data_IF_666018704516
#
_entry.id   IF_666018704516
#
_cell.length_a   1.000
_cell.length_b   1.000
_cell.length_c   1.000
_cell.angle_alpha   90.00
_cell.angle_beta   90.00
_cell.angle_gamma   90.00
#
_symmetry.space_group_name_H-M   'P 1'
#
loop_
_entity.id
_entity.type
_entity.pdbx_description
1 polymer ?
#
# COMPACT_ATOMS: atom_id res chain seq x y z
N UNK A 1 -32.51 -12.31 -29.21
CA UNK A 1 -31.96 -11.19 -28.51
C UNK A 1 -30.70 -11.32 -28.18
N UNK A 2 -29.57 -10.88 -29.06
CA UNK A 2 -28.15 -11.03 -28.88
C UNK A 2 -27.69 -10.06 -27.69
N UNK A 3 -27.52 -10.51 -26.57
CA UNK A 3 -27.00 -9.96 -25.18
C UNK A 3 -25.93 -8.88 -25.45
N UNK A 4 -25.99 -8.41 -24.88
CA UNK A 4 -25.31 -7.08 -24.88
C UNK A 4 -23.95 -6.90 -24.38
N UNK A 5 -22.42 -7.05 -24.80
CA UNK A 5 -21.47 -7.60 -23.97
C UNK A 5 -21.02 -7.06 -23.07
N UNK A 6 -21.39 -6.62 -21.54
CA UNK A 6 -21.19 -5.80 -20.47
C UNK A 6 -19.46 -5.48 -20.69
N UNK A 7 -18.53 -6.07 -21.04
CA UNK A 7 -17.11 -6.18 -21.00
C UNK A 7 -16.59 -6.41 -22.90
N UNK A 8 -16.94 -5.46 -23.44
CA UNK A 8 -15.73 -5.22 -24.93
C UNK A 8 -14.63 -5.59 -24.89
N UNK A 9 -13.85 -6.63 -26.15
CA UNK A 9 -12.55 -6.55 -25.66
C UNK A 9 -12.08 -7.85 -25.11
N UNK A 10 -12.73 -8.87 -24.19
CA UNK A 10 -12.01 -9.78 -23.59
C UNK A 10 -11.75 -10.63 -24.71
N UNK A 11 -10.48 -11.06 -24.26
CA UNK A 11 -9.84 -11.93 -25.41
C UNK A 11 -9.73 -13.64 -25.07
N UNK A 12 -10.57 -14.63 -25.37
CA UNK A 12 -10.63 -15.96 -24.95
C UNK A 12 -9.45 -16.80 -24.59
N UNK A 13 -8.05 -16.59 -24.56
CA UNK A 13 -6.77 -16.68 -24.56
C UNK A 13 -6.40 -16.40 -23.36
N UNK A 14 -6.18 -14.49 -23.15
CA UNK A 14 -5.57 -13.90 -22.17
C UNK A 14 -6.76 -13.97 -20.89
N UNK A 15 -8.02 -13.92 -21.68
CA UNK A 15 -8.74 -13.62 -20.34
C UNK A 15 -9.48 -14.24 -19.86
N UNK A 16 -8.65 -15.61 -19.72
CA UNK A 16 -9.75 -17.35 -19.35
C UNK A 16 -9.97 -17.41 -17.80
N UNK A 17 -8.90 -16.53 -16.75
CA UNK A 17 -8.66 -16.36 -15.52
C UNK A 17 -8.89 -15.20 -15.09
N UNK A 18 -9.64 -13.77 -16.17
CA UNK A 18 -10.30 -12.90 -15.88
C UNK A 18 -11.65 -13.01 -14.94
N UNK A 19 -12.08 -12.08 -13.69
CA UNK A 19 -13.06 -12.07 -13.24
C UNK A 19 -14.47 -12.05 -14.22
N UNK A 20 -14.43 -10.69 -14.83
CA UNK A 20 -14.96 -10.21 -16.15
C UNK A 20 -15.64 -11.77 -16.97
N UNK A 21 -14.83 -12.65 -17.62
CA UNK A 21 -15.62 -13.70 -17.58
C UNK A 21 -16.10 -14.74 -17.28
N UNK A 22 -16.41 -14.95 -16.01
CA UNK A 22 -17.69 -15.44 -15.27
C UNK A 22 -18.16 -14.33 -14.83
N UNK A 23 -18.41 -13.40 -14.95
CA UNK A 23 -19.62 -12.32 -15.30
C UNK A 23 -20.24 -12.64 -16.50
N UNK A 24 -19.86 -12.48 -17.40
CA UNK A 24 -20.46 -12.52 -19.21
C UNK A 24 -21.00 -14.38 -18.68
N UNK A 25 -20.37 -15.26 -17.65
CA UNK A 25 -21.12 -16.11 -18.04
C UNK A 25 -22.15 -16.80 -17.03
N UNK A 26 -22.55 -15.38 -16.71
CA UNK A 26 -23.95 -15.07 -15.48
C UNK A 26 -23.47 -15.65 -14.04
N UNK A 27 -21.85 -15.96 -14.05
CA UNK A 27 -21.50 -16.43 -12.88
C UNK A 27 -21.21 -14.94 -11.61
N UNK A 28 -21.97 -15.84 -10.42
CA UNK A 28 -22.29 -14.44 -9.69
C UNK A 28 -21.02 -14.36 -8.59
N UNK A 29 -20.08 -13.19 -9.23
CA UNK A 29 -19.37 -12.70 -8.03
C UNK A 29 -19.46 -11.82 -6.73
N UNK A 30 -18.50 -12.69 -5.18
CA UNK A 30 -19.37 -11.23 -4.85
C UNK A 30 -18.00 -10.00 -4.43
N UNK A 31 -18.91 -8.84 -4.34
CA UNK A 31 -17.80 -7.35 -4.19
C UNK A 31 -16.46 -7.55 -3.25
N UNK A 32 -14.77 -7.10 -3.93
CA UNK A 32 -13.99 -7.79 -2.95
C UNK A 32 -14.03 -6.79 -1.47
N UNK A 33 -12.97 -7.04 -1.02
CA UNK A 33 -12.85 -6.25 0.62
C UNK A 33 -11.75 -5.11 0.29
N UNK A 34 -12.03 -3.76 -0.30
CA UNK A 34 -10.55 -3.25 -0.14
C UNK A 34 -9.88 -3.14 1.20
N UNK A 35 -9.00 -3.31 1.11
CA UNK A 35 -7.93 -3.07 2.57
C UNK A 35 -7.72 -1.12 2.03
N UNK A 36 -8.73 -0.69 2.62
CA UNK A 36 -8.27 0.68 2.83
C UNK A 36 -8.16 1.08 3.98
N UNK A 37 -7.03 0.88 4.75
CA UNK A 37 -6.45 1.03 6.20
C UNK A 37 -6.68 2.61 6.21
N UNK A 38 -6.54 3.37 7.45
CA UNK A 38 -6.30 4.59 7.89
C UNK A 38 -5.36 4.67 8.89
N UNK A 39 -4.99 6.10 8.95
CA UNK A 39 -3.83 5.43 9.86
C UNK A 39 -4.12 7.08 11.23
N UNK A 40 -5.60 7.61 11.18
CA UNK A 40 -5.76 8.35 12.41
C UNK A 40 -5.63 8.13 13.48
N UNK A 41 -5.38 6.53 13.76
CA UNK A 41 -5.51 6.13 14.76
C UNK A 41 -3.69 6.29 15.58
N UNK A 42 -3.32 6.83 14.81
CA UNK A 42 -1.70 7.40 15.28
C UNK A 42 -1.62 8.67 15.22
N UNK A 43 -1.06 9.38 16.25
CA UNK A 43 -0.94 11.06 16.16
C UNK A 43 0.20 10.82 15.71
N UNK A 44 0.42 12.18 14.41
CA UNK A 44 1.60 12.40 14.21
C UNK A 44 2.47 13.75 15.34
N UNK A 45 3.41 13.55 15.60
CA UNK A 45 4.17 14.70 16.13
C UNK A 45 4.66 15.78 15.43
N UNK A 46 4.78 16.64 15.61
CA UNK A 46 5.21 17.92 14.96
C UNK A 46 6.26 17.96 14.82
N UNK A 47 7.85 16.92 15.77
CA UNK A 47 9.16 17.15 15.77
C UNK A 47 9.28 16.61 14.59
N UNK A 48 8.11 15.83 13.90
CA UNK A 48 8.82 14.39 12.75
C UNK A 48 8.96 15.10 11.20
N UNK A 49 7.79 16.14 10.72
CA UNK A 49 7.66 17.41 9.89
C UNK A 49 9.07 17.26 8.86
N UNK A 50 10.61 18.19 9.74
CA UNK A 50 11.60 18.16 9.56
C UNK A 50 12.21 17.09 8.59
N UNK A 51 12.00 16.12 9.41
CA UNK A 51 12.59 14.58 8.44
C UNK A 51 11.96 13.89 7.62
N UNK A 52 10.54 13.85 7.51
CA UNK A 52 9.60 14.36 6.51
C UNK A 52 10.10 15.04 5.41
N UNK A 53 9.90 15.89 5.28
CA UNK A 53 10.68 17.32 4.62
C UNK A 53 11.34 16.59 3.67
N UNK A 54 12.54 16.46 4.90
CA UNK A 54 14.00 15.80 4.24
C UNK A 54 13.88 14.58 3.24
N UNK A 55 13.13 13.62 3.24
CA UNK A 55 12.32 12.54 2.62
C UNK A 55 11.40 12.97 1.33
N UNK A 56 11.10 14.09 0.99
CA UNK A 56 9.89 14.58 0.72
C UNK A 56 8.45 14.25 0.29
N UNK A 57 8.20 13.72 2.04
CA UNK A 57 7.19 12.44 1.71
C UNK A 57 6.03 13.21 2.77
N UNK A 58 6.87 14.90 3.28
CA UNK A 58 5.87 15.59 4.22
C UNK A 58 4.06 15.78 3.37
N UNK A 59 4.37 16.54 2.54
CA UNK A 59 2.90 16.75 1.55
C UNK A 59 1.61 15.08 1.45
N UNK A 60 2.41 14.06 1.35
CA UNK A 60 1.72 12.99 1.73
C UNK A 60 1.46 12.51 3.08
N UNK A 61 2.51 12.89 4.11
CA UNK A 61 1.91 12.44 5.42
C UNK A 61 1.10 13.15 6.09
N UNK A 62 0.57 14.61 5.74
CA UNK A 62 -0.37 15.70 5.81
C UNK A 62 -1.83 15.17 5.28
N UNK A 63 -1.41 14.79 3.93
CA UNK A 63 -2.77 14.24 3.15
C UNK A 63 -3.48 12.62 4.44
N UNK A 64 -2.68 12.07 4.62
CA UNK A 64 -2.84 10.86 4.91
C UNK A 64 -2.68 10.81 6.53
N UNK A 65 -2.11 11.48 7.08
CA UNK A 65 -2.62 11.48 8.83
C UNK A 65 -4.13 11.68 9.28
N UNK A 66 -4.50 12.30 8.37
CA UNK A 66 -6.54 12.61 8.56
C UNK A 66 -7.14 11.53 8.38
N UNK A 67 -8.41 11.02 8.56
CA UNK A 67 -9.53 10.29 8.35
C UNK A 67 -9.83 10.27 7.18
N UNK A 68 -9.64 9.09 6.72
CA UNK A 68 -9.59 8.58 5.27
C UNK A 68 -11.08 8.45 4.87
N UNK A 69 -11.46 9.22 3.80
CA UNK A 69 -13.22 9.04 3.42
C UNK A 69 -13.35 7.14 3.54
N UNK A 70 -14.40 6.96 3.32
CA UNK A 70 -15.50 5.69 3.38
C UNK A 70 -15.06 5.25 2.34
N UNK A 71 -14.57 3.82 1.73
CA UNK A 71 -14.37 2.60 0.47
C UNK A 71 -16.24 2.24 0.01
N UNK A 72 -16.62 2.57 -0.86
CA UNK A 72 -17.31 1.86 -1.62
C UNK A 72 -16.53 0.81 -2.07
N UNK A 73 -17.07 -0.60 -1.83
CA UNK A 73 -16.30 -2.15 -2.05
C UNK A 73 -17.20 -2.21 -3.40
N UNK A 74 -18.20 -2.52 -3.38
CA UNK A 74 -18.87 -2.70 -4.85
C UNK A 74 -18.38 -1.69 -6.05
N UNK A 75 -18.09 -0.50 -6.16
CA UNK A 75 -17.65 0.37 -6.99
C UNK A 75 -16.53 0.28 -7.08
N UNK A 76 -15.26 0.04 -6.31
CA UNK A 76 -14.39 -0.59 -6.51
C UNK A 76 -14.15 -1.83 -7.04
N UNK A 77 -15.17 -2.94 -6.62
CA UNK A 77 -14.96 -4.18 -7.17
C UNK A 77 -15.52 -3.90 -8.76
N UNK A 78 -16.05 -3.11 -8.93
CA UNK A 78 -16.62 -2.93 -10.31
C UNK A 78 -15.79 -2.17 -11.28
N UNK A 79 -14.74 -1.89 -10.80
CA UNK A 79 -13.85 -0.85 -11.81
C UNK A 79 -12.61 -1.55 -11.65
N UNK A 80 -12.27 -2.36 -11.31
CA UNK A 80 -10.97 -4.05 -11.20
C UNK A 80 -12.01 -4.97 -12.16
N UNK A 81 -13.04 -5.22 -12.19
CA UNK A 81 -13.54 -5.96 -13.06
C UNK A 81 -13.31 -5.55 -14.23
N UNK A 82 -13.05 -3.84 -14.84
CA UNK A 82 -13.04 -3.77 -15.72
C UNK A 82 -11.36 -3.51 -16.34
N UNK A 83 -10.21 -3.75 -15.07
CA UNK A 83 -8.92 -3.74 -15.65
C UNK A 83 -8.32 -4.71 -16.46
N UNK A 84 -7.33 -4.25 -17.47
CA UNK A 84 -6.97 -5.06 -18.31
C UNK A 84 -5.48 -4.71 -18.13
N UNK A 85 -4.89 -6.51 -17.48
CA UNK A 85 -3.02 -6.34 -17.46
C UNK A 85 -2.41 -5.99 -18.49
N UNK A 86 -2.87 -6.10 -19.46
CA UNK A 86 -2.21 -6.25 -21.04
C UNK A 86 -1.93 -4.68 -21.20
N UNK A 87 -3.03 -3.79 -20.49
CA UNK A 87 -2.57 -2.59 -21.30
C UNK A 87 -2.38 -1.70 -19.75
N UNK A 88 -2.65 -1.98 -18.64
CA UNK A 88 -2.67 -1.42 -17.46
C UNK A 88 -3.54 -0.45 -17.11
N UNK A 89 -4.82 -0.62 -17.78
CA UNK A 89 -6.01 0.39 -17.91
C UNK A 89 -6.99 -0.40 -17.67
N UNK A 90 -8.30 0.19 -17.55
CA UNK A 90 -9.72 0.19 -17.27
C UNK A 90 -10.48 0.04 -18.49
N UNK A 91 -10.71 -0.55 -18.83
CA UNK A 91 -12.21 -0.52 -20.16
C UNK A 91 -13.38 -0.07 -19.55
N UNK A 92 -13.43 1.37 -19.97
CA UNK A 92 -15.08 2.02 -19.33
C UNK A 92 -15.78 1.90 -21.13
N UNK A 93 -17.01 2.08 -20.83
CA UNK A 93 -17.86 2.28 -22.17
C UNK A 93 -17.55 4.14 -22.41
N UNK A 94 -17.06 4.79 -21.83
CA UNK A 94 -16.56 6.00 -22.82
C UNK A 94 -14.72 5.72 -23.09
N UNK A 95 -14.26 4.73 -22.76
CA UNK A 95 -12.92 4.43 -23.28
C UNK A 95 -11.92 3.94 -22.17
N UNK A 96 -10.71 3.79 -22.46
CA UNK A 96 -9.73 3.31 -21.57
C UNK A 96 -9.58 4.29 -20.41
N UNK A 97 -9.13 3.97 -19.23
CA UNK A 97 -8.73 5.20 -18.55
C UNK A 97 -7.76 4.48 -17.44
N UNK A 98 -6.57 5.27 -17.18
CA UNK A 98 -5.41 4.36 -16.32
C UNK A 98 -5.02 5.78 -15.32
N UNK A 99 -4.33 5.10 -14.02
CA UNK A 99 -3.69 6.09 -12.78
C UNK A 99 -2.58 6.23 -13.40
N UNK A 100 -2.14 7.62 -13.71
CA UNK A 100 -0.58 8.37 -13.91
C UNK A 100 0.08 8.16 -12.78
N UNK A 101 1.36 8.59 -13.35
CA UNK A 101 2.21 9.18 -12.62
C UNK A 101 2.07 10.57 -12.08
N UNK A 102 1.17 11.40 -12.51
CA UNK A 102 0.84 12.84 -12.42
C UNK A 102 -0.74 12.87 -11.51
N UNK A 103 -1.37 11.92 -11.58
CA UNK A 103 -2.59 11.27 -10.89
C UNK A 103 -1.96 11.30 -9.37
N UNK A 104 -0.99 10.38 -9.63
CA UNK A 104 -0.40 9.17 -8.18
C UNK A 104 -0.02 10.89 -7.48
N UNK A 105 0.97 11.58 -8.09
CA UNK A 105 1.82 12.63 -7.39
C UNK A 105 0.42 13.33 -6.96
N UNK A 106 -0.68 13.46 -7.82
CA UNK A 106 -1.53 14.77 -7.50
C UNK A 106 -2.22 14.64 -6.24
N UNK A 107 -2.76 13.49 -6.37
CA UNK A 107 -3.91 12.51 -5.76
C UNK A 107 -2.89 12.36 -3.56
N UNK A 108 -2.09 11.73 -4.17
CA UNK A 108 -1.30 11.26 -2.96
C UNK A 108 -0.48 12.55 -2.11
N UNK A 109 0.14 13.06 -3.16
CA UNK A 109 1.43 13.84 -2.61
C UNK A 109 2.68 13.47 -2.67
N UNK A 110 3.06 12.17 -3.22
CA UNK A 110 4.22 11.26 -3.08
C UNK A 110 5.06 11.70 -4.61
N UNK A 111 6.18 11.87 -3.96
CA UNK A 111 7.11 12.40 -4.79
C UNK A 111 7.44 11.48 -5.97
N UNK A 112 7.51 11.86 -7.17
CA UNK A 112 7.57 11.08 -8.57
C UNK A 112 9.09 10.97 -9.57
N UNK A 113 9.46 11.93 -8.34
CA UNK A 113 11.36 12.80 -9.17
C UNK A 113 11.68 11.41 -8.14
N UNK A 114 13.33 11.31 -8.41
CA UNK A 114 14.56 10.77 -7.38
C UNK A 114 15.13 9.69 -7.88
N UNK A 115 15.56 8.49 -6.85
CA UNK A 115 16.11 7.17 -7.28
C UNK A 115 14.93 6.41 -7.08
N UNK A 116 15.03 4.79 -8.01
CA UNK A 116 13.97 3.89 -7.93
C UNK A 116 13.86 3.10 -6.45
N UNK A 117 12.88 2.30 -5.76
CA UNK A 117 12.34 2.22 -4.86
C UNK A 117 13.42 0.70 -5.14
N UNK A 118 14.43 0.57 -4.99
CA UNK A 118 15.63 -0.64 -4.58
C UNK A 118 16.57 -0.42 -3.19
N UNK A 119 16.22 -0.97 -2.60
CA UNK A 119 16.92 -1.92 -1.54
C UNK A 119 17.17 -2.97 -1.40
N UNK A 120 17.58 -3.42 -0.32
CA UNK A 120 18.30 -4.86 0.01
C UNK A 120 16.98 -5.61 0.36
N UNK A 121 17.31 -6.84 -0.48
CA UNK A 121 15.94 -7.54 0.21
C UNK A 121 16.57 -8.97 1.04
N UNK A 122 17.67 -8.77 1.33
CA UNK A 122 18.38 -10.19 2.54
C UNK A 122 17.78 -9.94 3.71
N UNK A 123 17.37 -10.87 4.26
CA UNK A 123 16.43 -11.00 5.37
C UNK A 123 17.21 -11.03 7.18
N UNK A 124 19.19 -11.63 6.63
CA UNK A 124 19.78 -11.78 7.52
C UNK A 124 19.89 -10.19 8.54
N UNK A 125 19.21 -10.76 10.06
CA UNK A 125 19.64 -9.10 11.13
C UNK A 125 18.52 -8.36 10.69
N UNK A 126 17.13 -9.18 10.01
CA UNK A 126 16.12 -7.93 9.65
C UNK A 126 15.55 -7.43 11.04
N UNK A 127 15.22 -7.91 12.63
CA UNK A 127 14.97 -7.69 13.76
C UNK A 127 16.17 -6.56 13.75
N UNK A 128 17.19 -6.64 13.94
CA UNK A 128 18.21 -5.83 14.64
C UNK A 128 18.33 -4.80 13.94
N UNK A 129 18.13 -4.23 12.71
CA UNK A 129 17.77 -3.48 11.62
C UNK A 129 16.78 -3.08 12.14
N UNK A 130 15.36 -3.37 12.47
CA UNK A 130 13.73 -2.43 12.87
C UNK A 130 14.46 -1.91 14.09
N UNK A 131 14.93 -2.77 14.85
CA UNK A 131 15.48 -2.41 16.48
C UNK A 131 16.23 -1.04 16.44
N UNK A 132 17.76 -1.06 15.47
CA UNK A 132 18.40 0.10 15.12
C UNK A 132 17.63 1.27 14.73
N UNK A 133 16.96 1.37 13.84
CA UNK A 133 16.04 2.35 13.15
C UNK A 133 14.59 2.78 13.99
N UNK A 134 13.71 2.12 14.89
CA UNK A 134 13.12 2.54 15.41
C UNK A 134 13.07 2.00 16.71
N UNK A 135 13.93 2.02 17.46
CA UNK A 135 14.58 1.54 18.79
C UNK A 135 13.59 0.48 19.71
N UNK A 136 13.07 -0.25 18.90
CA UNK A 136 12.32 -2.05 19.23
C UNK A 136 12.46 -2.19 18.64
N UNK A 137 12.35 -3.82 19.07
CA UNK A 137 13.41 -4.84 18.87
C UNK A 137 11.98 -6.04 18.33
N UNK A 138 11.96 -6.32 17.21
CA UNK A 138 10.67 -7.26 16.97
C UNK A 138 10.96 -8.65 17.78
N UNK A 139 9.90 -9.67 18.68
CA UNK A 139 10.31 -10.54 19.03
C UNK A 139 10.88 -11.90 17.55
N UNK A 140 11.81 -13.15 18.24
CA UNK A 140 11.44 -14.00 17.09
C UNK A 140 10.42 -15.14 16.92
N UNK A 141 10.16 -15.92 16.01
CA UNK A 141 9.02 -16.42 15.69
C UNK A 141 8.93 -17.62 17.02
N UNK A 142 7.92 -18.24 16.85
CA UNK A 142 7.84 -19.25 18.38
C UNK A 142 8.54 -20.50 17.07
N UNK A 143 8.76 -21.47 18.01
CA UNK A 143 9.48 -22.67 18.26
C UNK A 143 8.51 -23.37 16.89
N UNK A 144 9.10 -23.05 15.40
CA UNK A 144 8.49 -23.93 14.45
C UNK A 144 7.94 -23.13 13.58
N UNK A 145 7.39 -21.66 13.98
CA UNK A 145 6.91 -20.86 12.83
C UNK A 145 7.50 -20.08 12.16
N UNK A 146 7.36 -19.64 10.69
CA UNK A 146 8.05 -19.49 9.86
C UNK A 146 8.50 -17.86 9.83
N UNK A 147 9.53 -17.55 10.14
CA UNK A 147 9.93 -15.40 10.16
C UNK A 147 9.33 -15.32 8.67
N UNK A 148 8.17 -14.24 9.10
CA UNK A 148 7.60 -13.43 8.06
C UNK A 148 7.87 -12.47 7.34
N UNK A 149 9.21 -11.90 8.62
CA UNK A 149 9.84 -10.95 7.98
C UNK A 149 9.16 -9.44 7.91
N UNK A 150 8.07 -9.37 8.65
CA UNK A 150 6.92 -8.61 8.92
C UNK A 150 7.04 -8.27 10.19
N UNK A 151 6.48 -7.10 10.70
CA UNK A 151 6.29 -6.98 11.81
C UNK A 151 4.29 -6.77 11.93
N UNK A 152 3.67 -6.64 12.88
CA UNK A 152 2.17 -6.29 13.12
C UNK A 152 1.84 -5.09 13.35
N UNK A 153 1.01 -4.24 12.27
CA UNK A 153 0.88 -2.76 12.76
C UNK A 153 0.36 -2.84 14.24
N UNK A 154 -0.32 -3.48 14.54
CA UNK A 154 -0.86 -3.15 16.01
C UNK A 154 0.21 -3.32 17.12
N UNK A 155 1.04 -4.21 17.33
CA UNK A 155 2.53 -4.26 17.87
C UNK A 155 3.07 -3.20 17.65
N UNK A 156 3.50 -2.79 16.42
CA UNK A 156 4.38 -1.50 16.10
C UNK A 156 3.64 -0.26 16.90
N UNK A 157 2.18 -0.04 16.85
CA UNK A 157 1.24 0.79 17.70
C UNK A 157 1.35 1.01 19.19
N UNK A 158 1.33 -0.65 19.35
CA UNK A 158 1.61 -0.66 20.95
C UNK A 158 3.34 -0.21 21.43
N UNK A 159 4.37 -0.60 20.55
CA UNK A 159 5.54 0.20 20.98
C UNK A 159 5.92 1.45 20.73
N UNK A 160 5.60 2.19 19.96
CA UNK A 160 5.70 3.44 19.03
C UNK A 160 4.70 4.35 19.03
N UNK A 161 3.82 3.87 19.13
CA UNK A 161 1.99 4.75 18.73
C UNK A 161 1.69 5.55 20.11
N UNK A 162 2.04 5.52 21.18
CA UNK A 162 2.30 5.91 22.49
C UNK A 162 2.81 7.76 21.86
N UNK A 163 2.25 9.16 22.39
CA UNK A 163 2.96 10.03 21.65
C UNK A 163 4.12 9.78 22.56
N UNK A 164 5.43 10.24 21.53
CA UNK A 164 6.83 10.16 21.77
C UNK A 164 7.03 11.49 22.75
N UNK A 165 7.98 10.92 23.98
CA UNK A 165 8.24 11.96 24.92
C UNK A 165 8.54 13.48 24.82
N UNK A 166 8.03 13.99 25.44
CA UNK A 166 8.38 15.85 25.11
C UNK A 166 10.05 15.81 25.81
N UNK A 167 10.64 15.38 26.39
CA UNK A 167 11.98 15.75 26.97
C UNK A 167 12.60 14.56 26.06
N UNK A 168 11.99 13.63 25.15
CA UNK A 168 13.09 12.73 24.25
C UNK A 168 13.98 13.40 23.14
N UNK A 169 15.34 13.14 22.84
CA UNK A 169 16.14 13.54 22.75
C UNK A 169 16.17 12.81 21.05
N UNK A 170 16.82 13.68 20.10
CA UNK A 170 16.70 13.43 18.86
C UNK A 170 17.00 12.17 18.17
N UNK A 171 17.96 11.23 18.74
CA UNK A 171 17.52 9.71 18.46
C UNK A 171 16.05 9.06 18.52
N UNK A 172 16.00 9.07 20.01
CA UNK A 172 14.18 9.04 20.19
C UNK A 172 13.65 9.66 19.12
N UNK A 173 13.77 10.93 19.12
CA UNK A 173 12.34 11.60 17.71
C UNK A 173 12.31 11.13 16.51
N UNK A 174 13.28 10.85 15.92
CA UNK A 174 14.35 9.94 14.69
C UNK A 174 13.43 8.50 14.80
N UNK A 175 13.70 7.96 15.67
CA UNK A 175 13.26 6.59 15.75
C UNK A 175 11.69 6.30 16.09
N UNK A 176 10.76 7.32 16.47
CA UNK A 176 9.21 7.45 16.34
C UNK A 176 8.86 7.77 15.08
N UNK A 177 9.76 9.07 14.47
CA UNK A 177 9.43 9.69 13.04
C UNK A 177 9.35 8.26 12.22
N UNK A 178 10.66 7.23 12.00
CA UNK A 178 10.71 6.07 11.28
C UNK A 178 9.56 5.30 11.41
N UNK A 179 9.25 4.81 12.38
CA UNK A 179 8.06 3.91 13.13
C UNK A 179 6.79 4.59 12.33
N UNK A 180 6.49 5.88 12.66
CA UNK A 180 5.28 6.16 12.10
C UNK A 180 5.09 6.15 10.50
N UNK A 181 6.39 6.83 9.66
CA UNK A 181 6.19 6.99 8.55
C UNK A 181 6.39 5.28 7.84
N UNK A 182 7.12 4.18 8.51
CA UNK A 182 6.97 3.20 8.21
C UNK A 182 5.35 2.77 8.46
N UNK A 183 4.77 2.73 9.06
CA UNK A 183 3.40 2.60 9.47
C UNK A 183 2.68 3.01 8.32
N UNK A 184 2.80 4.41 8.02
CA UNK A 184 2.21 4.94 7.06
C UNK A 184 1.97 4.18 5.54
N UNK A 185 3.42 4.00 4.95
CA UNK A 185 3.51 3.63 3.85
C UNK A 185 3.22 2.00 3.94
N UNK A 186 3.23 1.28 5.02
CA UNK A 186 2.85 0.09 4.97
C UNK A 186 1.82 -0.86 4.79
N UNK A 187 0.70 0.54 5.70
CA UNK A 187 -0.50 0.77 5.85
C UNK A 187 -1.20 0.86 4.84
N UNK A 188 -1.25 2.08 3.91
CA UNK A 188 -1.55 2.70 3.01
C UNK A 188 -1.10 2.23 1.56
N UNK A 189 0.20 2.44 1.25
CA UNK A 189 0.91 2.24 0.26
C UNK A 189 1.18 0.95 -0.24
N UNK A 190 1.39 0.20 1.04
CA UNK A 190 2.19 -1.25 0.36
C UNK A 190 1.50 -2.04 1.20
N UNK A 191 -0.01 -2.20 1.66
CA UNK A 191 -0.32 -3.30 2.16
C UNK A 191 -0.37 -4.46 1.48
N UNK A 192 -0.17 -5.58 2.08
CA UNK A 192 -0.34 -7.07 2.17
C UNK A 192 -1.73 -7.97 1.55
N UNK A 193 -2.10 -8.53 1.06
CA UNK A 193 -3.26 -9.36 1.15
C UNK A 193 -4.15 -9.41 2.60
N UNK A 194 -3.01 -9.33 3.78
CA UNK A 194 -4.15 -9.42 4.88
C UNK A 194 -4.53 -8.03 6.14
N UNK A 195 -3.07 -6.97 5.33
CA UNK A 195 -3.47 -5.59 5.49
C UNK A 195 -2.99 -5.12 6.81
N UNK A 196 -2.29 -6.15 7.80
CA UNK A 196 -2.02 -5.68 9.40
C UNK A 196 -0.56 -6.10 9.30
N UNK A 197 0.02 -5.77 8.52
CA UNK A 197 1.41 -6.37 9.11
C UNK A 197 3.02 -5.04 7.75
N UNK A 198 3.66 -4.70 8.68
CA UNK A 198 4.61 -3.88 8.08
C UNK A 198 5.44 -5.05 7.28
N UNK A 199 6.21 -4.74 6.16
CA UNK A 199 7.25 -5.30 5.58
C UNK A 199 8.55 -4.54 5.72
N UNK A 200 9.17 -5.25 6.70
CA UNK A 200 11.30 -4.42 7.03
C UNK A 200 11.66 -3.76 5.39
N UNK A 201 11.48 -4.13 4.52
CA UNK A 201 12.04 -4.00 3.55
C UNK A 201 11.99 -2.23 3.37
N UNK A 202 10.46 -1.72 3.83
CA UNK A 202 10.17 -0.60 3.61
C UNK A 202 11.00 0.39 4.29
N UNK A 203 11.41 0.12 5.58
CA UNK A 203 12.03 0.75 6.59
C UNK A 203 13.65 0.81 6.60
N UNK A 204 14.28 0.06 5.97
CA UNK A 204 15.20 0.61 5.27
C UNK A 204 15.43 1.32 4.23
N UNK A 205 14.18 1.65 3.26
CA UNK A 205 14.19 2.86 2.33
C UNK A 205 14.50 4.09 3.29
N UNK A 206 14.19 4.12 4.78
CA UNK A 206 13.92 5.41 5.58
C UNK A 206 15.16 5.69 6.76
N UNK A 207 16.59 4.48 5.96
CA UNK A 207 17.24 4.77 7.11
C UNK A 207 18.05 5.92 6.97
N UNK A 208 18.51 6.20 5.93
CA UNK A 208 19.27 8.10 5.48
C UNK A 208 17.57 9.27 5.41
N UNK A 209 17.63 9.96 5.69
CA UNK A 209 16.78 10.98 6.24
C UNK A 209 16.89 12.09 4.55
N UNK A 210 18.30 11.99 4.10
CA UNK A 210 18.34 12.73 2.77
C UNK A 210 18.39 12.13 1.34
N UNK A 211 17.65 10.81 1.84
CA UNK A 211 17.77 9.99 0.01
C UNK A 211 16.28 10.24 -0.18
N UNK A 212 16.27 10.92 -1.66
CA UNK A 212 15.03 10.97 -2.03
C UNK A 212 14.67 9.51 -3.22
N UNK A 213 13.72 9.28 -3.06
CA UNK A 213 13.07 8.07 -4.02
C UNK A 213 11.94 8.30 -5.03
N UNK A 214 11.47 8.10 -5.66
CA UNK A 214 10.62 8.09 -6.64
C UNK A 214 9.14 7.10 -5.56
N UNK A 215 8.99 7.64 -4.58
CA UNK A 215 7.51 6.87 -4.17
C UNK A 215 6.42 6.77 -4.63
N UNK A 216 6.35 7.78 -5.51
CA UNK A 216 4.89 7.54 -6.63
C UNK A 216 5.33 6.67 -7.69
N UNK A 217 6.50 6.41 -8.05
CA UNK A 217 6.19 5.64 -9.14
C UNK A 217 6.51 4.11 -8.59
N UNK A 218 6.92 3.79 -7.50
CA UNK A 218 7.15 2.62 -6.70
C UNK A 218 5.38 2.53 -6.25
N UNK A 219 4.74 3.44 -5.54
CA UNK A 219 3.22 3.25 -5.30
C UNK A 219 2.17 2.41 -6.61
N UNK A 220 2.49 3.50 -7.40
CA UNK A 220 1.61 2.97 -8.83
C UNK A 220 1.89 1.69 -9.41
N UNK A 221 3.42 1.46 -9.56
CA UNK A 221 3.96 -0.04 -10.15
C UNK A 221 3.08 -0.98 -8.70
N UNK A 222 3.35 -0.68 -7.55
CA UNK A 222 2.71 -1.83 -6.60
C UNK A 222 0.99 -1.78 -6.88
N UNK A 223 0.64 -0.70 -6.86
CA UNK A 223 -1.00 -0.76 -7.45
C UNK A 223 -1.57 -1.16 -8.52
N UNK A 224 -0.70 -1.39 -9.56
CA UNK A 224 -0.59 -1.91 -11.14
C UNK A 224 -0.76 -3.60 -10.59
N UNK A 225 0.29 -3.89 -9.67
CA UNK A 225 0.29 -5.40 -9.44
C UNK A 225 -0.83 -5.52 -8.91
N UNK A 226 -1.48 -4.72 -7.90
CA UNK A 226 -2.53 -5.16 -7.06
C UNK A 226 -3.80 -5.23 -7.88
N UNK A 227 -3.74 -4.85 -8.52
CA UNK A 227 -5.07 -4.93 -9.54
C UNK A 227 -5.13 -6.03 -10.50
N UNK A 228 -3.63 -6.18 -11.25
CA UNK A 228 -3.26 -7.52 -11.82
C UNK A 228 -3.68 -8.81 -11.16
N UNK A 229 -3.73 -8.63 -9.92
CA UNK A 229 -3.94 -9.76 -9.29
C UNK A 229 -5.47 -9.76 -8.51
N UNK A 230 -5.80 -8.50 -8.27
CA UNK A 230 -7.56 -8.60 -8.26
C UNK A 230 -8.62 -8.63 -9.21
N UNK A 231 -8.47 -8.70 -10.26
CA UNK A 231 -9.24 -8.79 -11.26
C UNK A 231 -9.12 -10.32 -12.00
N UNK A 232 -8.29 -11.07 -11.11
CA UNK A 232 -7.92 -12.08 -11.61
C UNK A 232 -9.05 -13.62 -9.95
N UNK A 233 -8.95 -12.96 -9.22
CA UNK A 233 -9.49 -13.22 -7.84
C UNK A 233 -11.19 -13.49 -7.72
N UNK A 234 -11.50 -15.12 -7.58
CA UNK A 234 -12.46 -15.35 -7.89
C UNK A 234 -13.09 -16.00 -6.30
N UNK A 235 -12.43 -16.09 -5.44
CA UNK A 235 -13.09 -16.23 -3.99
C UNK A 235 -13.80 -15.49 -3.18
N UNK A 236 -14.85 -15.76 -2.59
CA UNK A 236 -15.71 -14.64 -1.59
C UNK A 236 -15.11 -14.19 -1.13
N UNK A 237 -13.82 -14.43 -0.12
CA UNK A 237 -13.35 -13.62 0.80
C UNK A 237 -11.73 -12.99 0.07
N UNK A 238 -12.11 -12.99 -1.31
CA UNK A 238 -11.08 -11.55 -1.70
C UNK A 238 -11.17 -10.73 -1.69
N UNK A 239 -10.11 -9.76 -1.03
CA UNK A 239 -9.84 -8.37 -1.34
C UNK A 239 -8.73 -8.18 -2.35
N UNK A 240 -8.58 -6.60 -1.75
CA UNK A 240 -6.99 -5.78 -2.78
C UNK A 240 -6.74 -5.14 -1.87
N UNK A 241 -5.38 -5.25 -1.33
CA UNK A 241 -4.26 -4.55 -1.09
C UNK A 241 -3.68 -3.73 -2.28
N UNK A 242 -2.83 -2.26 -1.74
CA UNK A 242 -2.40 -1.58 -2.53
C UNK A 242 -2.64 0.01 -2.14
N UNK A 243 -2.46 0.38 -2.66
CA UNK A 243 -3.24 2.22 -2.60
C UNK A 243 -4.28 2.28 -3.43
N UNK A 244 -5.21 2.17 -2.22
CA UNK A 244 -6.54 1.88 -2.79
C UNK A 244 -7.35 3.46 -3.15
N UNK A 245 -6.42 4.15 -2.24
CA UNK A 245 -6.81 5.52 -2.21
C UNK A 245 -6.59 6.31 -3.43
N UNK A 246 -5.82 6.03 -4.10
CA UNK A 246 -5.49 6.51 -5.64
C UNK A 246 -6.42 5.96 -6.52
N UNK A 247 -7.37 5.21 -6.66
CA UNK A 247 -8.36 4.95 -7.44
C UNK A 247 -9.81 5.17 -7.01
#
# INVERSE_FOLDING_TARGET
MARERWYHGLHKGYDKDHRARDIENNGELTPMRMRGHSAHDWPCDERYEPYFERLGLLPFVLQFKRHAPSIDHGAMTALIDRWRPETHSFHLSCGEMTVTLEDMAMISGLPINGEALTGTTVSANWRDRVGQLTGVFPEPPEQGERDSEKVLHHWLQGERGVVCPPDANEVVVQQHARAYLWYLLTRLVFPDSTGNKAQWIFLDLLSDWDRKYSWGSGALAYLYRQLDKACRRKKGTSGMGGFVWCL
#
